data_IF_253229112205
#
_entry.id   IF_253229112205
#
_cell.length_a   1.000
_cell.length_b   1.000
_cell.length_c   1.000
_cell.angle_alpha   90.00
_cell.angle_beta   90.00
_cell.angle_gamma   90.00
#
_symmetry.space_group_name_H-M   'P 1'
#
loop_
_entity.id
_entity.type
_entity.pdbx_description
1 polymer ?
#
# COMPACT_ATOMS: atom_id res chain seq x y z
N UNK A 1 -9.60 -12.63 -29.00
CA UNK A 1 -8.63 -13.46 -28.27
C UNK A 1 -8.74 -12.61 -26.70
N UNK A 2 -9.06 -14.05 -25.86
CA UNK A 2 -9.22 -13.60 -24.52
C UNK A 2 -8.01 -13.08 -23.92
N UNK A 3 -7.19 -13.08 -24.24
CA UNK A 3 -6.25 -12.10 -23.25
C UNK A 3 -5.84 -10.97 -23.93
N UNK A 4 -6.19 -10.47 -24.86
CA UNK A 4 -6.62 -9.35 -25.82
C UNK A 4 -7.65 -8.41 -24.98
N UNK A 5 -9.02 -9.31 -24.75
CA UNK A 5 -9.62 -8.54 -23.97
C UNK A 5 -9.77 -8.29 -22.62
N UNK A 6 -8.82 -9.03 -21.96
CA UNK A 6 -8.67 -8.83 -20.07
C UNK A 6 -7.10 -8.25 -19.77
N UNK A 7 -6.66 -8.32 -20.81
CA UNK A 7 -5.45 -7.79 -20.58
C UNK A 7 -5.19 -6.02 -20.00
N UNK A 8 -5.81 -5.57 -20.64
CA UNK A 8 -5.93 -3.85 -20.10
C UNK A 8 -6.92 -3.77 -19.04
N UNK A 9 -6.96 -4.93 -18.61
CA UNK A 9 -8.60 -4.71 -17.12
C UNK A 9 -7.54 -5.19 -16.63
N UNK A 10 -6.46 -6.23 -16.13
CA UNK A 10 -5.69 -7.04 -15.25
C UNK A 10 -4.48 -6.77 -14.61
N UNK A 11 -4.32 -6.18 -13.55
CA UNK A 11 -2.78 -5.85 -12.91
C UNK A 11 -2.30 -7.19 -12.27
N UNK A 12 -0.98 -7.55 -12.79
CA UNK A 12 -0.51 -8.70 -12.26
C UNK A 12 0.34 -8.25 -11.55
N UNK A 13 -0.36 -8.58 -9.73
CA UNK A 13 0.70 -8.26 -8.50
C UNK A 13 1.73 -9.13 -8.50
N UNK A 14 3.19 -8.96 -7.92
CA UNK A 14 4.37 -9.84 -8.09
C UNK A 14 5.14 -9.37 -6.49
N UNK A 15 4.77 -10.40 -5.80
CA UNK A 15 5.35 -10.43 -4.18
C UNK A 15 7.10 -10.84 -4.09
N UNK A 16 7.45 -11.45 -5.47
CA UNK A 16 8.82 -11.47 -5.15
C UNK A 16 9.60 -11.93 -6.18
N UNK A 17 11.28 -11.24 -6.42
CA UNK A 17 11.71 -10.54 -7.86
C UNK A 17 11.32 -11.99 -8.64
N UNK A 18 11.62 -13.35 -8.23
CA UNK A 18 11.74 -14.73 -8.86
C UNK A 18 10.68 -14.40 -9.79
N UNK A 19 9.22 -13.96 -10.07
CA UNK A 19 8.54 -14.10 -10.96
C UNK A 19 8.55 -12.72 -11.81
N UNK A 20 9.58 -12.09 -11.84
CA UNK A 20 9.90 -10.98 -12.63
C UNK A 20 10.08 -11.63 -14.14
N UNK A 21 10.81 -12.58 -14.13
CA UNK A 21 11.33 -13.39 -15.70
C UNK A 21 9.86 -14.23 -16.60
N UNK A 22 9.01 -15.34 -15.36
CA UNK A 22 8.60 -15.68 -15.37
C UNK A 22 6.87 -14.92 -15.93
N UNK A 23 6.82 -14.09 -15.85
CA UNK A 23 6.08 -12.81 -16.03
C UNK A 23 6.45 -12.08 -17.24
N UNK A 24 7.29 -11.52 -17.88
CA UNK A 24 8.12 -11.30 -19.16
C UNK A 24 7.72 -12.03 -19.97
N UNK A 25 8.03 -13.48 -19.79
CA UNK A 25 7.95 -14.66 -20.52
C UNK A 25 6.80 -14.91 -21.03
N UNK A 26 5.84 -15.10 -19.96
CA UNK A 26 4.37 -15.76 -20.22
C UNK A 26 3.34 -14.92 -20.34
N UNK A 27 3.55 -13.99 -19.80
CA UNK A 27 2.37 -13.00 -19.48
C UNK A 27 2.85 -11.46 -20.20
N UNK A 28 3.51 -11.01 -21.26
CA UNK A 28 4.22 -10.06 -20.99
C UNK A 28 3.40 -8.91 -21.75
N UNK A 29 2.13 -9.17 -21.70
CA UNK A 29 1.07 -7.88 -22.25
C UNK A 29 0.58 -7.08 -20.85
N UNK A 30 0.38 -8.17 -19.77
CA UNK A 30 -0.17 -8.02 -18.01
C UNK A 30 0.71 -6.50 -17.40
N UNK A 31 -0.34 -5.50 -17.40
CA UNK A 31 0.23 -4.60 -16.72
C UNK A 31 0.89 -5.16 -15.12
N UNK A 32 2.27 -4.95 -15.08
CA UNK A 32 2.77 -5.33 -13.80
C UNK A 32 2.80 -4.15 -12.17
N UNK A 33 2.81 -4.78 -11.47
CA UNK A 33 2.32 -4.19 -10.21
C UNK A 33 3.28 -4.93 -9.00
N UNK A 34 4.28 -4.54 -8.08
CA UNK A 34 4.81 -4.83 -6.98
C UNK A 34 4.11 -4.68 -6.04
N UNK A 35 4.33 -5.13 -4.53
CA UNK A 35 3.33 -5.76 -3.70
C UNK A 35 4.54 -6.33 -2.90
N UNK A 36 4.38 -5.34 -1.85
CA UNK A 36 5.31 -5.02 -0.67
C UNK A 36 5.34 -4.30 0.22
N UNK A 37 6.29 -4.26 1.52
CA UNK A 37 6.04 -3.75 2.64
C UNK A 37 7.78 -2.55 2.45
N UNK A 38 8.72 -2.67 1.55
CA UNK A 38 10.42 -1.77 1.51
C UNK A 38 9.93 -0.75 0.15
N UNK A 39 10.24 0.05 0.41
CA UNK A 39 10.40 1.36 -0.84
C UNK A 39 12.11 0.75 -1.22
N UNK A 40 12.44 0.13 -0.75
CA UNK A 40 13.87 -0.07 -0.73
C UNK A 40 14.01 -1.49 -1.86
N UNK A 41 13.28 -2.57 -1.35
CA UNK A 41 13.34 -3.36 -2.58
C UNK A 41 12.53 -2.96 -3.56
N UNK A 42 11.55 -2.51 -3.57
CA UNK A 42 10.68 -1.86 -4.33
C UNK A 42 11.57 -1.22 -5.82
N UNK A 43 12.43 -0.45 -5.10
CA UNK A 43 13.21 0.52 -5.69
C UNK A 43 14.89 -0.45 -6.90
N UNK A 44 15.24 -1.56 -5.83
CA UNK A 44 16.15 -2.18 -6.45
C UNK A 44 15.86 -3.47 -7.00
N UNK A 45 14.67 -4.08 -7.06
CA UNK A 45 14.41 -5.01 -7.73
C UNK A 45 13.28 -5.05 -9.32
N UNK A 46 12.18 -3.77 -8.59
CA UNK A 46 11.03 -4.11 -9.41
C UNK A 46 10.44 -2.48 -10.31
N UNK A 47 11.64 -1.53 -9.98
CA UNK A 47 11.59 -0.37 -10.38
C UNK A 47 11.23 -0.16 -11.78
N UNK A 48 12.32 -1.07 -12.77
CA UNK A 48 12.14 -0.77 -14.32
C UNK A 48 10.96 -1.84 -14.72
N UNK A 49 10.87 -2.70 -14.33
CA UNK A 49 10.13 -3.87 -14.72
C UNK A 49 8.28 -3.89 -14.39
N UNK A 50 7.96 -2.65 -13.19
CA UNK A 50 6.61 -2.45 -13.11
C UNK A 50 6.09 -1.20 -13.31
N UNK A 51 5.37 -0.55 -13.53
CA UNK A 51 4.43 0.35 -13.67
C UNK A 51 3.60 0.65 -12.91
N UNK A 52 3.33 0.03 -11.74
CA UNK A 52 3.17 0.22 -10.48
C UNK A 52 3.01 -0.29 -9.25
N UNK A 53 3.14 0.22 -8.01
CA UNK A 53 3.45 -0.41 -7.06
C UNK A 53 2.52 -0.02 -5.52
N UNK A 54 2.23 -1.31 -4.82
CA UNK A 54 1.17 -1.63 -3.68
C UNK A 54 1.92 -1.74 -2.37
N UNK A 55 2.25 -0.67 -1.30
CA UNK A 55 2.95 -0.46 -0.60
C UNK A 55 2.07 -0.37 0.48
N UNK A 56 2.63 -1.13 1.66
CA UNK A 56 1.57 -0.78 3.06
C UNK A 56 2.17 0.59 3.30
N UNK A 57 1.27 0.99 3.98
CA UNK A 57 1.08 2.10 4.24
C UNK A 57 2.22 2.72 5.77
N UNK A 58 2.33 1.85 6.69
CA UNK A 58 3.65 2.36 7.52
C UNK A 58 4.59 2.47 6.71
N UNK A 59 5.13 1.80 5.93
CA UNK A 59 6.51 1.90 5.15
C UNK A 59 6.44 3.30 4.03
N UNK A 60 5.28 3.89 3.72
CA UNK A 60 5.15 5.42 2.84
C UNK A 60 5.23 6.07 3.79
N UNK A 61 4.93 6.46 4.99
CA UNK A 61 5.17 7.16 5.99
C UNK A 61 6.42 7.74 6.78
N UNK A 62 7.05 6.71 6.18
CA UNK A 62 8.97 7.16 6.33
C UNK A 62 9.58 7.70 5.53
N UNK A 63 10.84 8.99 5.69
CA UNK A 63 11.31 9.83 5.26
C UNK A 63 11.38 9.00 3.80
N UNK A 64 11.92 7.51 3.85
CA UNK A 64 11.94 7.06 2.18
C UNK A 64 10.79 6.35 1.95
N UNK A 65 9.85 5.84 2.59
CA UNK A 65 8.71 6.42 1.73
C UNK A 65 7.96 7.07 0.95
N UNK A 66 8.15 8.16 1.59
CA UNK A 66 8.06 9.67 1.06
C UNK A 66 9.10 9.97 0.03
N UNK A 67 10.62 10.15 0.23
CA UNK A 67 11.17 9.89 -1.36
C UNK A 67 10.69 9.34 -2.48
N UNK A 68 10.18 7.83 -2.38
CA UNK A 68 9.66 6.83 -3.07
C UNK A 68 8.54 6.76 -3.63
N UNK A 69 7.60 7.72 -2.98
CA UNK A 69 5.90 8.58 -3.44
C UNK A 69 6.48 9.75 -4.53
N UNK A 70 7.48 10.45 -4.37
CA UNK A 70 7.79 11.61 -4.99
C UNK A 70 8.81 11.10 -6.27
N UNK A 71 9.71 10.19 -6.30
CA UNK A 71 10.18 9.62 -7.45
C UNK A 71 9.28 8.59 -8.04
N UNK A 72 8.34 8.08 -7.76
CA UNK A 72 7.27 7.58 -8.34
C UNK A 72 6.25 8.34 -8.92
N UNK A 73 6.03 9.54 -8.56
CA UNK A 73 5.05 10.58 -8.94
C UNK A 73 6.06 11.38 -10.53
N UNK A 74 7.17 11.41 -10.53
CA UNK A 74 8.11 12.15 -11.44
C UNK A 74 8.41 11.35 -12.53
N UNK A 75 7.83 9.92 -12.13
CA UNK A 75 8.63 8.85 -13.34
C UNK A 75 6.75 8.36 -13.66
N UNK A 76 6.00 8.79 -13.43
CA UNK A 76 4.74 8.80 -13.52
C UNK A 76 4.19 6.92 -13.73
N UNK A 77 4.72 6.47 -12.59
CA UNK A 77 4.55 5.31 -11.75
C UNK A 77 3.00 5.35 -10.41
N UNK A 78 2.20 4.59 -10.79
CA UNK A 78 0.88 4.24 -10.04
C UNK A 78 1.48 3.50 -8.42
N UNK A 79 0.61 4.49 -7.78
CA UNK A 79 1.06 4.15 -6.23
C UNK A 79 -0.30 3.73 -5.84
N UNK A 80 -0.39 2.28 -5.16
CA UNK A 80 -1.50 1.92 -4.21
C UNK A 80 -0.88 1.79 -2.64
N UNK A 81 -2.05 1.80 -1.82
CA UNK A 81 -1.43 1.91 -0.08
C UNK A 81 -2.40 0.91 0.65
N UNK A 82 -1.69 0.17 0.97
CA UNK A 82 -2.76 -0.84 1.86
C UNK A 82 -1.78 -1.06 3.37
N UNK A 83 -2.79 -1.91 4.59
CA UNK A 83 -4.45 -2.05 4.34
C UNK A 83 -4.66 -0.40 5.62
N UNK A 84 -5.16 0.65 4.26
CA UNK A 84 -5.69 1.47 5.25
C UNK A 84 -7.42 1.65 5.51
N UNK A 85 -7.44 1.49 6.95
CA UNK A 85 -8.85 1.31 7.74
C UNK A 85 -9.38 2.55 8.58
N UNK A 86 -8.35 3.78 9.21
CA UNK A 86 -8.36 4.64 9.79
C UNK A 86 -8.77 6.06 8.58
N UNK A 87 -9.33 6.55 9.05
CA UNK A 87 -10.18 8.11 8.39
C UNK A 87 -8.85 8.95 7.94
N UNK A 88 -8.11 9.17 9.78
CA UNK A 88 -7.29 10.23 9.19
C UNK A 88 -5.94 9.51 8.57
N UNK A 89 -5.35 8.39 8.53
CA UNK A 89 -4.54 7.89 7.46
C UNK A 89 -5.44 7.51 6.08
N UNK A 90 -6.67 7.39 5.87
CA UNK A 90 -7.16 7.33 4.34
C UNK A 90 -6.94 9.23 3.62
N UNK A 91 -7.06 10.05 4.82
CA UNK A 91 -6.64 11.63 4.09
C UNK A 91 -5.58 11.97 4.04
N UNK A 92 -4.49 11.26 4.59
CA UNK A 92 -3.38 11.45 4.56
C UNK A 92 -2.63 10.43 2.95
N UNK A 93 -3.35 9.02 2.60
CA UNK A 93 -2.98 8.38 1.47
C UNK A 93 -3.67 9.27 0.38
N UNK A 94 -4.57 9.99 0.69
CA UNK A 94 -5.25 10.81 -0.09
C UNK A 94 -4.32 12.18 -0.82
N UNK A 95 -3.76 12.71 0.48
CA UNK A 95 -2.76 14.01 0.28
C UNK A 95 -1.29 13.42 -0.24
N UNK A 96 -1.19 12.31 -0.54
CA UNK A 96 -0.04 11.81 -0.79
C UNK A 96 -0.32 11.76 -2.63
N UNK A 97 -1.49 11.90 -3.25
CA UNK A 97 -2.44 11.45 -4.11
C UNK A 97 -1.44 9.98 -5.16
N UNK A 98 -2.42 9.26 -3.82
CA UNK A 98 -2.08 7.58 -4.42
C UNK A 98 -3.17 7.11 -5.37
N UNK A 99 -3.05 6.41 -6.07
CA UNK A 99 -3.87 5.62 -7.35
C UNK A 99 -5.20 5.07 -6.62
N UNK A 100 -4.66 4.47 -5.61
CA UNK A 100 -5.84 3.69 -4.73
C UNK A 100 -5.42 3.54 -4.00
N UNK A 101 -6.73 3.72 -2.55
CA UNK A 101 -6.46 2.85 -1.20
C UNK A 101 -6.93 1.74 -0.57
N UNK A 102 -6.12 0.62 -0.39
CA UNK A 102 -6.86 -0.81 -0.23
C UNK A 102 -7.10 -0.42 0.83
N UNK A 103 -8.56 -0.74 1.35
CA UNK A 103 -8.96 -0.71 2.46
C UNK A 103 -10.60 -1.74 3.15
N UNK A 104 -10.68 -2.45 3.98
CA UNK A 104 -11.82 -2.96 4.36
C UNK A 104 -13.03 -1.75 5.12
N UNK A 105 -12.83 -0.95 4.19
CA UNK A 105 -13.95 0.29 4.90
C UNK A 105 -14.25 0.46 3.78
N UNK A 106 -14.81 0.25 3.07
CA UNK A 106 -15.01 1.09 1.25
C UNK A 106 -16.05 1.67 1.76
N UNK A 107 -16.90 1.34 2.79
CA UNK A 107 -18.50 2.39 2.80
C UNK A 107 -17.64 3.73 3.34
N UNK A 108 -17.23 3.88 4.67
CA UNK A 108 -16.05 5.03 5.16
C UNK A 108 -15.34 5.58 4.05
N UNK A 109 -14.38 4.84 3.33
CA UNK A 109 -13.89 5.57 2.31
C UNK A 109 -14.38 6.58 1.37
N UNK A 110 -15.87 5.65 0.59
CA UNK A 110 -16.63 6.56 0.05
C UNK A 110 -17.69 7.60 0.48
N UNK A 111 -17.89 7.75 1.60
CA UNK A 111 -18.57 9.03 2.40
C UNK A 111 -17.43 10.04 2.28
N UNK A 112 -15.73 9.35 2.79
CA UNK A 112 -14.84 10.41 2.85
C UNK A 112 -14.67 11.06 2.13
N UNK A 113 -14.66 10.58 0.58
CA UNK A 113 -14.57 11.08 -1.21
C UNK A 113 -15.10 12.05 -1.20
N UNK A 114 -16.60 11.91 -1.10
CA UNK A 114 -17.65 13.02 -1.23
C UNK A 114 -17.27 13.85 -0.10
N UNK A 115 -17.21 13.82 1.06
CA UNK A 115 -16.55 15.39 1.31
C UNK A 115 -15.38 16.13 1.32
N UNK A 116 -14.61 14.80 1.19
CA UNK A 116 -13.36 15.74 0.80
C UNK A 116 -13.22 16.11 -0.52
N UNK A 117 -14.01 15.50 -1.70
CA UNK A 117 -14.34 16.79 -2.82
C UNK A 117 -15.09 17.84 -2.76
N UNK A 118 -16.34 17.88 -1.57
CA UNK A 118 -17.17 19.49 -1.53
C UNK A 118 -15.70 20.42 -0.89
N UNK A 119 -15.02 19.82 0.31
CA UNK A 119 -13.78 20.62 0.83
C UNK A 119 -12.79 19.71 2.04
N UNK A 120 -11.79 19.84 0.62
CA UNK A 120 -10.66 18.96 1.79
C UNK A 120 -10.06 19.50 2.61
N UNK A 121 -9.93 20.95 2.63
CA UNK A 121 -9.14 21.20 4.16
C UNK A 121 -10.09 20.94 5.51
N UNK A 122 -11.46 21.37 5.17
CA UNK A 122 -12.50 21.05 6.26
C UNK A 122 -12.77 19.62 6.72
N UNK A 123 -12.65 19.03 5.53
CA UNK A 123 -12.75 17.52 6.27
C UNK A 123 -11.22 17.35 6.79
N UNK A 124 -9.75 17.59 6.46
CA UNK A 124 -9.04 17.19 7.29
C UNK A 124 -8.71 18.03 8.57
N UNK A 125 -9.22 18.94 8.77
CA UNK A 125 -9.56 20.12 10.18
C UNK A 125 -10.30 19.22 10.56
N UNK A 126 -11.83 18.40 10.15
CA UNK A 126 -12.79 18.02 10.86
C UNK A 126 -12.05 16.46 11.88
N UNK A 127 -11.08 15.52 10.70
CA UNK A 127 -10.51 14.23 11.24
C UNK A 127 -9.68 14.10 11.56
N UNK A 128 -8.03 15.32 11.12
CA UNK A 128 -6.86 14.89 11.27
C UNK A 128 -6.54 15.94 12.54
N UNK A 129 -5.96 15.43 13.44
CA UNK A 129 -5.73 15.84 14.47
C UNK A 129 -3.80 16.98 13.77
N UNK A 130 -3.44 17.70 14.86
CA UNK A 130 -2.58 18.41 13.89
C UNK A 130 -1.09 18.47 14.42
N UNK A 131 -1.38 16.92 15.50
CA UNK A 131 -0.18 16.38 15.57
C UNK A 131 -0.24 14.82 15.08
N UNK A 132 -0.98 14.45 13.84
CA UNK A 132 -1.20 13.25 13.50
C UNK A 132 0.20 12.89 12.54
N UNK A 133 0.99 13.76 11.76
CA UNK A 133 1.91 13.24 11.39
C UNK A 133 3.37 13.34 11.87
N UNK A 134 3.41 13.80 13.09
CA UNK A 134 4.16 13.60 13.99
C UNK A 134 4.47 12.25 14.90
N UNK A 135 3.02 12.26 15.19
CA UNK A 135 2.33 11.21 15.94
C UNK A 135 2.88 9.82 14.97
N UNK A 136 2.35 9.79 13.71
CA UNK A 136 2.72 8.85 12.80
C UNK A 136 3.87 8.00 12.78
N UNK A 137 4.59 9.47 12.18
CA UNK A 137 6.09 9.42 11.65
C UNK A 137 6.88 8.55 13.52
N UNK A 138 6.72 9.34 14.07
CA UNK A 138 6.94 8.33 15.26
C UNK A 138 6.62 6.95 15.47
N UNK A 139 5.75 6.75 15.05
CA UNK A 139 4.97 5.31 15.59
C UNK A 139 5.18 4.64 14.60
N UNK A 140 5.30 4.61 13.11
CA UNK A 140 5.49 3.61 12.48
C UNK A 140 6.81 3.65 11.62
N UNK A 141 7.62 4.04 11.98
CA UNK A 141 8.96 4.69 11.64
C UNK A 141 9.88 3.38 12.48
N UNK A 142 9.50 2.87 13.92
CA UNK A 142 9.82 1.72 14.18
C UNK A 142 9.20 0.30 13.75
N UNK A 143 8.48 0.05 13.31
CA UNK A 143 7.92 -0.86 12.51
C UNK A 143 7.97 -0.78 11.31
N UNK A 144 8.24 0.11 10.51
CA UNK A 144 8.19 0.10 9.13
C UNK A 144 10.05 -0.28 9.27
N UNK A 145 10.87 -0.18 10.17
CA UNK A 145 12.22 -0.38 10.39
C UNK A 145 11.62 -2.03 9.98
N UNK A 146 11.67 -2.33 11.19
CA UNK A 146 11.41 -3.91 11.42
C UNK A 146 11.24 -4.58 10.26
N UNK A 147 9.74 -3.86 9.68
CA UNK A 147 9.41 -4.44 8.36
C UNK A 147 10.66 -4.38 7.06
N UNK A 148 10.77 -3.84 7.03
CA UNK A 148 12.54 -3.33 6.12
C UNK A 148 13.33 -4.40 6.66
N UNK A 149 14.06 -4.54 8.20
CA UNK A 149 15.01 -5.40 8.20
C UNK A 149 14.65 -7.25 8.09
N UNK A 150 12.99 -7.19 8.21
CA UNK A 150 12.39 -8.63 7.79
C UNK A 150 12.36 -9.11 6.81
N UNK A 151 12.14 -7.98 5.79
CA UNK A 151 11.97 -8.39 4.50
C UNK A 151 13.00 -8.43 3.52
N UNK A 152 13.82 -7.31 3.94
CA UNK A 152 14.90 -7.06 3.11
C UNK A 152 16.30 -8.10 3.05
N UNK A 153 16.48 -8.99 4.38
CA UNK A 153 17.24 -9.34 4.67
C UNK A 153 17.51 -10.83 4.13
N UNK A 154 16.25 -11.50 3.50
CA UNK A 154 16.33 -12.87 3.16
C UNK A 154 15.11 -13.07 1.99
N UNK A 155 14.64 -12.33 0.98
CA UNK A 155 14.01 -12.14 -0.38
C UNK A 155 13.72 -13.91 -0.43
N UNK A 156 14.60 -14.72 -0.19
CA UNK A 156 14.83 -15.89 -0.66
C UNK A 156 13.86 -16.87 0.42
N UNK A 157 14.36 -16.33 1.30
CA UNK A 157 13.43 -17.96 2.09
C UNK A 157 12.14 -17.09 2.67
N UNK A 158 12.34 -15.58 3.54
CA UNK A 158 11.02 -15.45 4.02
C UNK A 158 9.91 -14.34 3.61
N UNK A 159 9.59 -14.95 2.06
CA UNK A 159 8.38 -14.26 1.38
C UNK A 159 7.09 -14.89 1.93
N UNK A 160 7.23 -16.38 2.21
CA UNK A 160 6.29 -17.28 2.81
C UNK A 160 6.21 -16.82 4.61
N UNK A 161 7.01 -16.29 5.16
CA UNK A 161 6.88 -15.70 6.67
C UNK A 161 6.51 -14.19 6.91
N UNK A 162 6.54 -13.17 5.54
CA UNK A 162 6.06 -12.05 5.55
C UNK A 162 4.98 -11.50 5.41
N UNK A 163 4.01 -12.65 4.57
CA UNK A 163 3.18 -13.05 3.96
C UNK A 163 1.97 -13.84 5.43
N UNK A 164 2.36 -14.93 5.92
CA UNK A 164 2.01 -15.47 6.79
C UNK A 164 1.69 -14.49 7.95
N UNK A 165 2.76 -13.67 8.74
CA UNK A 165 2.36 -12.51 9.55
C UNK A 165 1.49 -11.52 8.88
N UNK A 166 2.03 -10.73 7.88
CA UNK A 166 0.80 -9.76 7.91
C UNK A 166 -0.67 -10.57 7.48
N UNK A 167 -1.31 -11.84 6.74
CA UNK A 167 -2.25 -12.40 6.96
C UNK A 167 -2.76 -12.45 8.82
N UNK A 168 -2.22 -13.19 9.36
CA UNK A 168 -2.11 -13.07 10.59
C UNK A 168 -2.55 -11.76 11.56
N UNK A 169 -1.73 -10.89 11.38
CA UNK A 169 -2.56 -9.14 11.69
C UNK A 169 -3.71 -8.96 11.14
N UNK A 170 -3.75 -9.01 9.57
CA UNK A 170 -5.12 -8.50 9.28
C UNK A 170 -6.35 -9.45 9.85
N UNK A 171 -6.10 -10.54 9.91
CA UNK A 171 -7.23 -11.42 10.76
C UNK A 171 -7.42 -11.34 12.09
N UNK A 172 -6.22 -10.74 12.85
CA UNK A 172 -6.30 -10.43 14.13
C UNK A 172 -7.47 -8.90 14.26
N UNK A 173 -6.61 -7.97 13.21
CA UNK A 173 -7.88 -7.04 13.62
C UNK A 173 -9.35 -6.88 13.15
N UNK A 174 -9.44 -7.90 11.97
CA UNK A 174 -10.89 -7.71 11.72
C UNK A 174 -11.58 -8.96 12.59
N UNK A 175 -11.10 -9.36 13.15
CA UNK A 175 -11.56 -10.92 14.53
C UNK A 175 -11.66 -9.33 15.62
N UNK A 176 -11.29 -8.72 15.97
CA UNK A 176 -10.94 -7.63 17.00
C UNK A 176 -12.00 -6.75 16.39
N UNK A 177 -12.50 -6.19 15.49
CA UNK A 177 -13.84 -4.90 14.69
C UNK A 177 -14.94 -6.54 15.10
N UNK A 178 -14.81 -7.52 14.46
CA UNK A 178 -16.14 -8.37 14.39
C UNK A 178 -16.42 -8.16 16.05
N UNK A 179 -15.23 -8.40 16.83
CA UNK A 179 -16.13 -8.58 18.37
C UNK A 179 -16.27 -7.40 19.06
N UNK A 180 -16.28 -6.03 18.50
CA UNK A 180 -16.60 -4.97 18.72
C UNK A 180 -17.71 -4.07 18.38
N UNK A 181 -18.01 -4.84 17.17
CA UNK A 181 -19.31 -4.73 16.99
C UNK A 181 -20.58 -5.58 16.74
N UNK A 182 -20.11 -6.88 17.54
CA UNK A 182 -21.64 -7.42 18.36
C UNK A 182 -21.32 -7.40 19.64
N UNK A 183 -20.80 -6.59 20.40
CA UNK A 183 -20.39 -5.74 21.89
C UNK A 183 -21.72 -4.84 22.14
N UNK A 184 -21.90 -4.00 20.28
CA UNK A 184 -22.53 -2.81 20.53
C UNK A 184 -24.27 -3.20 20.19
#
# INVERSE_FOLDING_TARGET
>A
NYEKDLAPRLILGLWHPKFLEPAKKHVPTLFRAHIGASPADALKYFWDDCGAFSLCFPALVTGEGQNFLKRAKEENKDVMVWTVNRIDEMIEATRWGVKAIITDRTDVLHKLREEMAQDFIATERKYVSPWFRWANYRYYTPTAWMYGQMCSHNVEERAGVCIRWLTQITYAQSAQQARAAAAS
#
